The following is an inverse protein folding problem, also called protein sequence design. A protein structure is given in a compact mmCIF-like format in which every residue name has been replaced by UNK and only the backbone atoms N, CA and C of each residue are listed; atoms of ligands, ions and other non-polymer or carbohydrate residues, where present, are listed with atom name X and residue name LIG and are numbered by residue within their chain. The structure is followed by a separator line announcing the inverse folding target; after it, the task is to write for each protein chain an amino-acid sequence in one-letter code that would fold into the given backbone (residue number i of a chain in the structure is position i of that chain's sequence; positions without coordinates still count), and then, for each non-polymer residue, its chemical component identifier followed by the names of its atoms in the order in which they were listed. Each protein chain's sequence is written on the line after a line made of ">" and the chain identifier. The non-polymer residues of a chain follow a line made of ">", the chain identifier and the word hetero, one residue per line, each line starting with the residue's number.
data_IF_233110868733
#
_entry.id   IF_233110868733
#
_cell.length_a   1.000
_cell.length_b   1.000
_cell.length_c   1.000
_cell.angle_alpha   90.00
_cell.angle_beta   90.00
_cell.angle_gamma   90.00
#
_symmetry.space_group_name_H-M   'P 1'
#
loop_
_entity.id
_entity.type
_entity.pdbx_description
1 polymer ?
#
# COMPACT_ATOMS: atom_id res chain seq x y z
N UNK A 1 10.47 -7.52 16.92
CA UNK A 1 9.71 -7.02 15.98
C UNK A 1 11.03 -6.21 15.69
N UNK A 2 11.38 -5.93 14.61
CA UNK A 2 12.25 -5.28 13.39
C UNK A 2 11.65 -4.16 13.44
N UNK A 3 11.46 -2.55 13.86
CA UNK A 3 10.89 -1.64 13.68
C UNK A 3 11.03 -1.50 11.95
N UNK A 4 9.97 -1.56 11.13
CA UNK A 4 10.19 -1.18 9.76
C UNK A 4 10.19 0.53 9.69
N UNK A 5 11.94 0.12 9.09
CA UNK A 5 12.33 1.73 8.71
C UNK A 5 12.07 2.40 7.45
N UNK A 6 12.06 3.75 6.82
CA UNK A 6 12.39 4.33 5.92
C UNK A 6 13.11 5.18 5.65
N UNK A 7 13.69 4.82 3.91
CA UNK A 7 13.05 4.12 3.16
C UNK A 7 13.31 3.09 3.14
N UNK A 8 12.40 2.32 2.57
CA UNK A 8 12.22 0.79 2.66
C UNK A 8 12.81 0.34 1.09
N UNK A 9 13.66 -0.70 1.13
CA UNK A 9 14.72 -1.01 0.52
C UNK A 9 13.79 -1.85 -0.68
N UNK A 10 14.68 -2.28 -1.58
CA UNK A 10 13.73 -3.05 -2.49
C UNK A 10 13.46 -4.78 -2.39
N UNK A 11 14.02 -5.24 -1.55
CA UNK A 11 13.69 -6.72 -0.89
C UNK A 11 13.00 -6.43 0.44
N UNK A 12 12.38 -5.29 0.99
CA UNK A 12 11.64 -5.15 1.97
C UNK A 12 10.11 -4.82 0.95
N UNK A 13 9.98 -4.71 -0.13
CA UNK A 13 9.47 -4.18 -0.81
C UNK A 13 8.43 -5.34 -1.47
N UNK A 14 9.49 -5.83 -2.21
CA UNK A 14 9.33 -7.22 -2.74
C UNK A 14 8.83 -8.46 -1.68
N UNK A 15 9.47 -8.01 -0.52
CA UNK A 15 9.23 -9.32 0.42
C UNK A 15 7.20 -8.92 0.97
N UNK A 16 7.07 -7.89 0.98
CA UNK A 16 5.57 -7.36 0.80
C UNK A 16 4.68 -7.77 0.24
N UNK A 17 5.00 -7.61 -1.07
CA UNK A 17 4.58 -8.03 -2.11
C UNK A 17 4.10 -9.27 -2.36
N UNK A 18 5.07 -9.88 -2.25
CA UNK A 18 5.19 -11.85 -2.44
C UNK A 18 4.81 -12.22 -1.31
N UNK A 19 4.27 -11.96 -0.08
CA UNK A 19 3.45 -12.52 0.65
C UNK A 19 2.22 -12.55 0.52
N UNK A 20 1.74 -11.13 0.29
CA UNK A 20 0.83 -11.07 0.39
C UNK A 20 0.08 -12.00 -0.92
N UNK A 21 0.41 -11.70 -1.76
CA UNK A 21 0.28 -12.86 -2.98
C UNK A 21 0.20 -14.01 -3.20
N UNK A 22 0.88 -14.37 -1.89
CA UNK A 22 0.89 -16.01 -1.33
C UNK A 22 -0.60 -16.34 -0.13
N UNK A 23 -0.94 -15.05 0.57
CA UNK A 23 -1.77 -15.19 1.58
C UNK A 23 -2.90 -15.42 0.65
N UNK A 24 -2.77 -14.15 -0.78
CA UNK A 24 -4.40 -14.16 -1.63
C UNK A 24 -4.27 -15.09 -2.78
N UNK A 25 -3.38 -16.28 -2.43
CA UNK A 25 -2.94 -17.06 -3.70
C UNK A 25 -4.72 -17.99 -3.99
N UNK A 26 -5.54 -17.58 -3.82
CA UNK A 26 -6.77 -18.89 -3.75
C UNK A 26 -7.57 -17.36 -4.77
N UNK A 27 -6.71 -16.12 -5.32
CA UNK A 27 -7.74 -15.33 -6.11
C UNK A 27 -7.90 -15.57 -7.48
N UNK A 28 -8.55 -14.77 -8.39
CA UNK A 28 -8.42 -16.03 -9.71
C UNK A 28 -7.23 -15.41 -10.47
N UNK A 29 -6.92 -16.34 -11.23
CA UNK A 29 -5.51 -16.11 -11.99
C UNK A 29 -5.47 -14.57 -12.61
N UNK A 30 -6.53 -14.00 -12.98
CA UNK A 30 -6.14 -13.35 -14.10
C UNK A 30 -6.25 -11.80 -13.31
N UNK A 31 -7.07 -11.91 -12.41
CA UNK A 31 -6.89 -10.86 -10.73
C UNK A 31 -5.19 -11.11 -10.05
N UNK A 32 -4.73 -12.31 -9.91
CA UNK A 32 -3.05 -12.51 -9.59
C UNK A 32 -2.03 -11.53 -10.76
N UNK A 33 -2.59 -11.66 -11.68
CA UNK A 33 -1.37 -11.05 -12.46
C UNK A 33 -2.15 -9.88 -13.04
N UNK A 34 -2.91 -8.93 -12.71
CA UNK A 34 -3.24 -8.02 -12.68
C UNK A 34 -2.56 -6.92 -11.17
N UNK A 35 -2.74 -7.49 -10.22
CA UNK A 35 -1.85 -7.07 -9.10
C UNK A 35 -0.01 -6.89 -9.14
N UNK A 36 0.42 -7.46 -10.19
CA UNK A 36 2.01 -7.77 -10.75
C UNK A 36 1.96 -7.05 -11.89
N UNK A 37 1.01 -6.12 -12.28
CA UNK A 37 0.78 -5.43 -13.44
C UNK A 37 0.71 -4.00 -12.74
N UNK A 38 0.56 -3.25 -11.37
CA UNK A 38 -0.22 -2.74 -10.87
C UNK A 38 -1.51 -2.35 -11.13
N UNK A 39 -2.03 -3.14 -11.67
CA UNK A 39 -3.90 -2.90 -11.70
C UNK A 39 -4.18 -3.27 -10.66
N UNK A 40 -5.24 -2.49 -9.63
CA UNK A 40 -6.36 -2.99 -8.56
C UNK A 40 -7.77 -2.84 -8.83
N UNK A 41 -8.11 -3.37 -9.67
CA UNK A 41 -9.62 -3.42 -9.74
C UNK A 41 -10.37 -3.44 -8.11
N UNK A 42 -11.48 -2.81 -8.43
CA UNK A 42 -12.50 -2.75 -7.42
C UNK A 42 -13.20 -3.73 -7.14
N UNK A 43 -12.86 -4.92 -6.35
CA UNK A 43 -13.17 -5.78 -5.92
C UNK A 43 -12.91 -6.21 -4.41
N UNK A 44 -13.44 -6.87 -3.67
CA UNK A 44 -13.41 -7.12 -2.36
C UNK A 44 -12.03 -7.94 -2.22
N UNK A 45 -11.82 -8.70 -2.88
CA UNK A 45 -10.49 -9.31 -2.59
C UNK A 45 -9.08 -8.24 -2.98
N UNK A 46 -9.37 -7.48 -3.94
CA UNK A 46 -8.12 -6.67 -4.28
C UNK A 46 -8.27 -5.53 -3.25
N UNK A 47 -9.64 -5.28 -2.40
CA UNK A 47 -9.61 -3.89 -1.53
C UNK A 47 -8.39 -5.10 -0.23
N UNK A 48 -8.56 -6.05 0.07
CA UNK A 48 -7.63 -6.94 1.13
C UNK A 48 -6.28 -6.89 0.79
N UNK A 49 -6.11 -7.31 -0.51
CA UNK A 49 -4.62 -7.33 -0.98
C UNK A 49 -3.95 -6.04 -0.74
N UNK A 50 -4.62 -4.83 -1.05
CA UNK A 50 -4.32 -3.57 -0.93
C UNK A 50 -3.71 -3.34 0.50
N UNK A 51 -5.15 -4.00 1.62
CA UNK A 51 -4.81 -3.61 3.24
C UNK A 51 -3.30 -4.64 3.51
N UNK A 52 -3.39 -5.67 3.07
CA UNK A 52 -2.17 -6.75 3.35
C UNK A 52 -0.94 -5.54 2.95
N UNK A 53 -0.75 -5.36 1.57
CA UNK A 53 0.59 -4.83 1.54
C UNK A 53 0.55 -3.64 2.35
N UNK A 54 0.16 -2.47 1.61
CA UNK A 54 0.04 -1.30 2.48
C UNK A 54 0.66 -1.73 3.73
N UNK A 55 0.13 -2.60 4.69
CA UNK A 55 0.12 -2.88 6.48
C UNK A 55 2.45 -3.47 6.16
N UNK A 56 2.50 -4.88 5.41
CA UNK A 56 3.54 -5.21 5.57
C UNK A 56 4.87 -3.91 4.71
N UNK A 57 4.19 -3.38 3.81
CA UNK A 57 5.28 -2.25 3.29
C UNK A 57 5.48 -0.92 4.57
N UNK A 58 4.75 -1.34 5.63
CA UNK A 58 4.54 -0.51 6.76
C UNK A 58 4.10 0.95 6.76
N UNK A 59 3.52 1.32 5.45
CA UNK A 59 2.53 2.35 4.82
C UNK A 59 1.44 2.39 5.89
N UNK A 60 0.91 1.34 6.50
CA UNK A 60 -0.33 1.35 7.24
C UNK A 60 -0.44 0.78 8.42
N UNK A 61 -0.45 1.04 9.70
CA UNK A 61 -0.20 0.78 10.60
C UNK A 61 -2.20 -0.05 11.17
N UNK A 62 -1.65 -1.51 11.11
CA UNK A 62 -3.67 -1.46 11.24
C UNK A 62 -3.74 -2.24 12.85
N UNK A 63 -2.78 -1.50 13.78
CA UNK A 63 -3.27 -0.97 15.39
C UNK A 63 -3.42 0.30 15.50
N UNK A 64 -3.15 1.15 15.07
CA UNK A 64 -3.53 2.81 14.77
C UNK A 64 -4.58 3.19 14.13
N UNK A 65 -4.98 2.46 13.41
CA UNK A 65 -5.77 2.40 12.12
C UNK A 65 -5.22 4.16 10.95
N UNK A 66 -3.90 4.13 10.84
CA UNK A 66 -3.11 5.13 10.71
C UNK A 66 -2.18 5.22 9.79
N UNK A 67 -2.33 5.40 8.67
CA UNK A 67 -1.34 6.08 7.48
C UNK A 67 0.04 6.45 8.10
N UNK A 68 1.46 6.29 7.90
CA UNK A 68 2.71 7.06 8.05
C UNK A 68 2.98 7.75 6.79
N UNK A 69 2.63 8.48 7.08
CA UNK A 69 2.47 9.62 6.63
C UNK A 69 4.32 10.15 5.68
N UNK A 70 4.38 10.56 7.00
CA UNK A 70 6.12 10.70 7.08
C UNK A 70 7.02 9.44 6.52
N UNK A 71 6.89 8.65 6.59
CA UNK A 71 7.32 7.40 6.23
C UNK A 71 7.21 7.59 4.21
N UNK A 72 6.02 7.33 4.04
CA UNK A 72 5.72 7.66 2.69
C UNK A 72 6.47 8.94 2.05
N UNK A 73 6.42 9.80 2.64
CA UNK A 73 7.66 11.24 2.25
C UNK A 73 9.00 11.29 1.65
N UNK A 74 9.41 10.44 2.92
CA UNK A 74 10.76 9.71 3.05
C UNK A 74 11.11 8.65 1.87
N UNK A 75 10.21 8.08 1.83
CA UNK A 75 10.37 6.98 0.54
C UNK A 75 10.49 7.83 -0.49
N UNK A 76 9.90 8.94 -1.24
CA UNK A 76 9.74 9.39 -2.34
C UNK A 76 10.86 10.08 -2.52
N UNK A 77 11.42 11.25 -1.41
CA UNK A 77 12.21 11.65 -1.05
C UNK A 77 13.90 11.24 -1.23
N UNK A 78 14.05 9.88 -0.72
CA UNK A 78 15.19 9.19 -0.87
C UNK A 78 15.50 8.89 -2.25
N UNK A 79 14.55 8.98 -3.43
CA UNK A 79 14.64 8.54 -4.67
C UNK A 79 14.51 10.12 -5.37
N UNK A 80 14.79 11.29 -4.84
CA UNK A 80 15.05 12.49 -5.31
C UNK A 80 13.22 12.63 -6.63
N UNK A 81 12.34 12.04 -6.01
CA UNK A 81 11.48 11.93 -6.27
C UNK A 81 10.18 13.27 -5.63
N UNK A 82 9.26 14.33 -5.72
CA UNK A 82 8.54 14.87 -4.97
C UNK A 82 7.34 13.79 -4.41
N UNK A 83 6.93 14.21 -3.09
CA UNK A 83 6.07 13.62 -2.53
C UNK A 83 4.84 13.53 -3.15
N UNK A 84 3.92 12.37 -2.91
CA UNK A 84 2.70 12.67 -4.12
C UNK A 84 1.98 13.94 -3.18
N UNK A 85 0.70 14.51 -4.19
CA UNK A 85 0.21 15.29 -3.28
C UNK A 85 -1.34 14.87 -2.74
N UNK A 86 -1.46 15.42 -1.46
CA UNK A 86 -2.61 14.99 -1.06
C UNK A 86 -2.03 14.05 0.13
N UNK A 87 -0.70 13.63 0.10
CA UNK A 87 -0.43 12.99 0.90
C UNK A 87 -1.14 13.46 3.38
N UNK A 88 -1.19 14.45 3.19
CA UNK A 88 -2.37 15.36 4.28
C UNK A 88 -3.41 14.41 4.88
N UNK A 89 -4.49 13.85 3.43
CA UNK A 89 -5.07 13.27 3.59
C UNK A 89 -4.99 12.20 4.51
N UNK A 90 -4.41 11.43 4.23
CA UNK A 90 -3.82 9.75 4.79
C UNK A 90 -3.63 10.08 6.72
N UNK A 91 -3.60 11.53 7.14
CA UNK A 91 -3.28 11.38 8.12
C UNK A 91 -4.63 11.21 9.16
N UNK A 92 -5.56 11.41 8.38
CA UNK A 92 -6.91 11.04 9.26
C UNK A 92 -6.71 9.60 9.36
N UNK A 93 -7.61 8.93 10.53
CA UNK A 93 -8.01 7.92 10.92
C UNK A 93 -8.64 6.82 10.14
N UNK A 94 -8.12 5.86 9.55
CA UNK A 94 -8.72 4.92 8.51
C UNK A 94 -10.07 4.47 9.90
N UNK A 95 -11.22 3.58 8.83
CA UNK A 95 -11.80 2.73 9.78
C UNK A 95 -11.54 1.38 9.73
N UNK A 96 -10.49 1.00 9.27
CA UNK A 96 -9.70 0.05 9.16
C UNK A 96 -10.02 -1.26 8.39
N UNK A 97 -11.14 -1.04 7.32
CA UNK A 97 -11.41 -2.03 6.64
C UNK A 97 -11.09 -2.20 5.25
N UNK A 98 -11.03 -3.05 4.68
CA UNK A 98 -10.35 -3.33 3.38
C UNK A 98 -10.48 -2.26 2.34
N UNK A 99 -12.13 -1.73 2.73
CA UNK A 99 -12.13 -1.21 1.69
C UNK A 99 -12.26 0.25 2.21
N UNK A 100 -11.95 0.80 2.98
CA UNK A 100 -11.57 2.23 3.55
C UNK A 100 -10.05 2.17 3.36
N UNK A 101 -9.04 1.18 3.30
CA UNK A 101 -7.70 1.21 3.06
C UNK A 101 -7.68 1.57 1.83
N UNK A 102 -8.56 0.52 0.80
CA UNK A 102 -8.19 0.72 -0.80
C UNK A 102 -8.30 1.44 -1.81
N UNK A 103 -9.93 2.21 -0.48
CA UNK A 103 -10.02 4.27 -1.48
C UNK A 103 -9.22 5.08 -0.97
N UNK A 104 -8.76 5.14 0.20
CA UNK A 104 -7.45 6.42 0.77
C UNK A 104 -6.32 5.71 -0.33
N UNK A 105 -5.70 4.14 -0.60
CA UNK A 105 -4.93 4.09 -1.44
C UNK A 105 -4.36 4.53 -2.71
N UNK A 106 -6.05 3.71 -3.30
CA UNK A 106 -5.93 3.80 -4.97
C UNK A 106 -6.27 5.47 -4.85
N UNK A 107 -7.14 6.23 -4.51
CA UNK A 107 -7.48 7.59 -4.69
C UNK A 107 -6.01 8.76 -5.09
N UNK A 108 -4.81 7.61 -3.70
CA UNK A 108 -3.63 8.80 -3.74
C UNK A 108 -2.65 8.47 -5.67
N UNK A 109 -3.11 6.91 -5.96
CA UNK A 109 -2.35 6.40 -7.14
C UNK A 109 -2.81 7.20 -7.52
N UNK A 110 -4.16 7.07 -8.13
CA UNK A 110 -4.60 7.84 -9.30
C UNK A 110 -4.57 9.09 -9.73
N UNK A 111 -4.25 10.19 -8.71
CA UNK A 111 -4.07 11.00 -8.65
C UNK A 111 -2.64 11.53 -9.36
N UNK A 112 -2.13 10.69 -8.48
CA UNK A 112 -0.48 11.19 -8.82
C UNK A 112 0.03 10.39 -9.79
N UNK A 113 -0.11 9.28 -10.65
CA UNK A 113 -0.19 8.05 -11.61
C UNK A 113 0.80 7.90 -11.28
N UNK A 114 1.46 7.31 -10.14
CA UNK A 114 2.01 6.41 -9.08
C UNK A 114 2.38 5.11 -10.23
N UNK A 115 3.40 4.47 -10.36
CA UNK A 115 3.46 3.03 -11.22
C UNK A 115 2.98 2.01 -9.92
#
# INVERSE_FOLDING_TARGET
>A
IHMLQFPRDPDQTRWAEKTCLREFSRAPPSLLKKWQEPDFPNTNITHCFIKCFTSYLGVYNETTRKFNVDGIKTQFESQGIPPPQGLETLRKTSKGTCKDIYLMTVDLIKKNKLP
#
